data_IF_445501173729
#
_entry.id   IF_445501173729
#
_cell.length_a   1.000
_cell.length_b   1.000
_cell.length_c   1.000
_cell.angle_alpha   90.00
_cell.angle_beta   90.00
_cell.angle_gamma   90.00
#
_symmetry.space_group_name_H-M   'P 1'
#
loop_
_entity.id
_entity.type
_entity.pdbx_description
1 polymer ?
#
# COMPACT_ATOMS: atom_id res chain seq x y z
N UNK A 1 13.19 0.08 0.84
CA UNK A 1 13.17 1.23 1.54
C UNK A 1 12.95 2.47 0.84
N UNK A 2 12.01 3.14 1.04
CA UNK A 2 11.49 4.38 0.44
C UNK A 2 12.19 5.58 0.40
N UNK A 3 12.92 6.07 -0.57
CA UNK A 3 13.78 7.04 -0.72
C UNK A 3 13.07 8.73 -0.84
N UNK A 4 11.89 8.40 -1.00
CA UNK A 4 11.09 9.61 -1.10
C UNK A 4 10.42 10.34 0.28
N UNK A 5 10.44 11.32 0.76
CA UNK A 5 9.74 12.06 1.57
C UNK A 5 8.54 12.75 1.07
N UNK A 6 7.76 12.82 2.40
CA UNK A 6 6.16 12.88 2.16
C UNK A 6 5.63 13.28 3.15
N UNK A 7 4.69 14.66 2.63
CA UNK A 7 3.82 15.11 3.82
C UNK A 7 2.90 14.45 4.31
N UNK A 8 2.23 14.23 5.57
CA UNK A 8 1.21 13.68 5.34
C UNK A 8 0.20 14.51 5.67
N UNK A 9 -1.24 14.06 5.14
CA UNK A 9 -2.26 14.98 4.72
C UNK A 9 -3.44 15.36 5.79
N UNK A 10 -2.66 14.19 7.19
CA UNK A 10 -3.79 14.72 8.33
C UNK A 10 -2.69 15.51 9.03
N UNK A 11 -1.82 15.16 9.37
CA UNK A 11 -0.63 15.83 10.50
C UNK A 11 0.91 16.61 10.00
N UNK A 12 0.95 17.00 8.60
CA UNK A 12 1.91 17.62 8.12
C UNK A 12 2.96 16.89 8.75
N UNK A 13 3.41 15.44 9.22
CA UNK A 13 4.89 15.34 9.28
C UNK A 13 5.31 14.72 8.11
N UNK A 14 6.40 14.67 8.11
CA UNK A 14 7.27 14.00 7.05
C UNK A 14 7.99 12.61 7.48
N UNK A 15 7.40 12.00 6.19
CA UNK A 15 7.35 10.61 6.21
C UNK A 15 8.36 9.52 5.63
N UNK A 16 8.85 8.51 5.04
CA UNK A 16 9.19 7.82 3.79
C UNK A 16 8.08 6.79 3.25
N UNK A 17 7.75 7.34 2.34
CA UNK A 17 6.37 6.52 1.56
C UNK A 17 6.02 6.43 0.35
N UNK A 18 6.20 4.96 -0.70
CA UNK A 18 6.15 4.99 -2.05
C UNK A 18 4.87 6.02 -2.28
N UNK A 19 4.29 6.01 -3.92
CA UNK A 19 4.09 6.68 -4.43
C UNK A 19 1.93 6.73 -4.24
N UNK A 20 1.78 6.20 -3.03
CA UNK A 20 0.43 5.86 -2.92
C UNK A 20 -0.02 5.98 -1.74
N UNK A 21 0.93 6.50 -0.96
CA UNK A 21 1.29 6.74 0.91
C UNK A 21 0.91 8.08 1.09
N UNK A 22 -0.47 8.40 1.22
CA UNK A 22 -0.53 9.93 1.93
C UNK A 22 -0.68 10.41 3.05
N UNK A 23 -0.35 9.29 4.19
CA UNK A 23 -0.52 9.57 5.24
C UNK A 23 0.55 8.88 6.22
N UNK A 24 0.66 9.31 7.36
CA UNK A 24 2.07 8.42 8.17
C UNK A 24 1.20 7.38 8.53
N UNK A 25 2.24 6.58 9.39
CA UNK A 25 2.05 5.34 9.97
C UNK A 25 0.60 5.20 10.62
N UNK A 26 0.93 6.23 11.91
CA UNK A 26 -0.16 6.68 13.14
C UNK A 26 -1.27 6.87 12.57
N UNK A 27 -1.28 8.41 11.50
CA UNK A 27 -2.19 8.92 11.35
C UNK A 27 -3.23 7.44 10.05
N UNK A 28 -3.05 6.44 8.59
CA UNK A 28 -3.19 5.76 8.72
C UNK A 28 -3.80 4.01 9.32
N UNK A 29 -3.10 4.13 10.48
CA UNK A 29 -3.81 3.27 11.42
C UNK A 29 -5.02 3.67 12.31
N UNK A 30 -4.98 5.36 12.79
CA UNK A 30 -6.24 5.37 13.22
C UNK A 30 -7.80 5.11 11.91
N UNK A 31 -6.85 6.01 10.86
CA UNK A 31 -7.97 6.18 9.74
C UNK A 31 -8.70 4.89 9.45
N UNK A 32 -7.87 3.63 9.55
CA UNK A 32 -7.80 2.27 9.08
C UNK A 32 -9.00 2.21 10.41
N UNK A 33 -8.91 2.30 11.31
CA UNK A 33 -9.97 1.64 12.35
C UNK A 33 -11.09 2.32 12.21
N UNK A 34 -11.05 3.61 12.25
CA UNK A 34 -12.41 4.33 12.05
C UNK A 34 -13.32 3.70 10.59
N UNK A 35 -12.67 3.04 9.95
CA UNK A 35 -13.02 2.98 8.12
C UNK A 35 -12.78 1.37 8.10
N UNK A 36 -13.20 0.30 9.09
CA UNK A 36 -13.40 -0.90 9.16
C UNK A 36 -14.80 -0.87 9.12
N UNK A 37 -15.71 -0.55 9.70
CA UNK A 37 -17.19 -0.72 10.06
C UNK A 37 -17.58 0.61 9.98
N UNK A 38 -18.65 0.11 8.70
CA UNK A 38 -19.09 1.03 7.58
C UNK A 38 -20.79 0.61 7.25
N UNK A 39 -21.87 1.66 7.36
CA UNK A 39 -22.90 1.05 6.82
C UNK A 39 -23.13 0.57 5.27
N UNK A 40 -23.61 -0.36 5.38
CA UNK A 40 -23.61 -0.79 3.92
C UNK A 40 -25.38 -1.84 3.62
N UNK A 41 -25.46 -1.62 1.99
CA UNK A 41 -26.36 -2.53 1.60
C UNK A 41 -26.55 -3.49 1.93
N UNK A 42 -27.41 -4.47 2.08
CA UNK A 42 -27.65 -5.68 2.22
C UNK A 42 -28.14 -6.17 0.63
N UNK A 43 -27.38 -6.98 -0.28
CA UNK A 43 -27.25 -7.23 -1.52
C UNK A 43 -28.59 -8.35 -1.53
N UNK A 44 -29.25 -8.62 -0.57
CA UNK A 44 -30.14 -9.93 -0.57
C UNK A 44 -31.61 -9.00 -0.40
N UNK A 45 -31.92 -8.26 1.31
CA UNK A 45 -33.05 -7.44 1.30
C UNK A 45 -32.98 -6.21 1.76
N UNK A 46 -31.84 -5.68 1.21
CA UNK A 46 -31.82 -4.01 0.67
C UNK A 46 -31.86 -3.25 2.32
N UNK A 47 -31.48 -3.96 3.23
CA UNK A 47 -31.57 -3.31 4.57
C UNK A 47 -30.19 -2.31 4.51
N UNK A 48 -29.82 -1.52 5.26
CA UNK A 48 -28.81 -0.77 5.74
C UNK A 48 -28.37 -1.65 7.07
N UNK A 49 -26.85 -1.65 6.99
CA UNK A 49 -26.47 -2.99 8.51
C UNK A 49 -25.13 -2.25 8.28
N UNK A 50 -24.78 -2.07 9.64
CA UNK A 50 -23.19 -2.05 10.13
C UNK A 50 -22.15 -3.00 9.53
N UNK A 51 -21.41 -3.26 8.41
CA UNK A 51 -20.47 -4.47 7.81
C UNK A 51 -19.11 -4.02 7.85
N UNK A 52 -18.33 -4.70 7.75
CA UNK A 52 -16.54 -4.72 7.39
C UNK A 52 -16.59 -4.60 6.00
N UNK A 53 -15.52 -4.35 5.06
CA UNK A 53 -15.71 -4.11 4.34
C UNK A 53 -15.74 -5.07 2.85
N UNK A 54 -15.41 -6.14 3.81
CA UNK A 54 -16.20 -7.47 2.47
C UNK A 54 -18.07 -7.82 2.39
N UNK A 55 -18.37 -7.42 3.39
CA UNK A 55 -19.58 -7.71 3.96
C UNK A 55 -20.80 -6.93 2.65
N UNK A 56 -21.37 -8.56 2.37
CA UNK A 56 -21.99 -7.83 1.16
C UNK A 56 -23.95 -7.95 1.73
N UNK A 57 -23.80 -8.66 2.92
CA UNK A 57 -25.04 -9.73 3.16
C UNK A 57 -25.40 -8.88 5.05
N UNK A 58 -26.40 -9.00 5.56
CA UNK A 58 -26.85 -8.76 6.62
C UNK A 58 -26.81 -9.91 7.51
N UNK A 59 -26.50 -10.25 8.88
CA UNK A 59 -26.29 -11.00 10.09
C UNK A 59 -27.29 -12.00 9.29
N UNK A 60 -28.36 -11.53 9.24
CA UNK A 60 -29.62 -12.55 9.12
C UNK A 60 -29.43 -13.88 7.69
N UNK A 61 -29.41 -12.78 6.68
CA UNK A 61 -29.07 -13.19 5.23
C UNK A 61 -27.91 -14.25 5.05
N UNK A 62 -27.03 -13.76 5.69
CA UNK A 62 -25.73 -14.54 5.90
C UNK A 62 -26.01 -15.90 6.58
N UNK A 63 -26.80 -16.03 7.72
CA UNK A 63 -26.78 -17.21 8.79
C UNK A 63 -27.59 -18.12 7.50
N UNK A 64 -28.97 -17.61 6.82
CA UNK A 64 -29.67 -18.51 5.97
C UNK A 64 -28.62 -18.69 5.08
N UNK A 65 -27.79 -18.44 4.42
CA UNK A 65 -27.59 -19.05 3.43
C UNK A 65 -26.10 -19.66 3.80
N UNK A 66 -25.66 -19.55 4.69
CA UNK A 66 -24.45 -20.32 5.95
C UNK A 66 -25.45 -21.98 6.28
N UNK A 67 -26.32 -21.81 6.38
CA UNK A 67 -27.81 -23.23 6.43
C UNK A 67 -27.75 -24.24 5.19
N UNK A 68 -28.34 -23.11 3.78
CA UNK A 68 -28.13 -23.67 2.42
C UNK A 68 -27.04 -24.13 2.17
N UNK A 69 -25.79 -23.76 2.29
CA UNK A 69 -24.66 -24.23 1.92
C UNK A 69 -24.14 -25.23 2.17
N UNK A 70 -24.04 -26.83 2.51
CA UNK A 70 -24.04 -27.87 2.74
C UNK A 70 -22.82 -27.83 2.17
N UNK A 71 -21.82 -27.76 3.32
CA UNK A 71 -20.27 -27.99 2.43
C UNK A 71 -20.22 -29.54 1.95
N UNK A 72 -19.66 -29.80 0.87
CA UNK A 72 -19.58 -31.24 0.35
C UNK A 72 -18.48 -31.94 1.31
N UNK A 73 -19.36 -32.95 1.93
CA UNK A 73 -18.96 -34.51 2.30
C UNK A 73 -17.86 -35.04 2.31
N UNK A 74 -16.72 -34.21 1.58
CA UNK A 74 -15.12 -35.71 1.61
C UNK A 74 -14.77 -36.30 2.70
N UNK A 75 -14.84 -37.55 3.00
CA UNK A 75 -14.09 -38.15 3.97
C UNK A 75 -12.76 -37.94 4.05
N UNK A 76 -12.24 -36.98 5.36
CA UNK A 76 -10.56 -37.07 5.20
C UNK A 76 -9.92 -38.46 5.34
N UNK A 77 -9.09 -38.23 4.54
CA UNK A 77 -8.48 -39.96 4.37
C UNK A 77 -8.63 -40.47 2.97
N UNK A 78 -9.63 -39.96 2.57
CA UNK A 78 -9.82 -40.56 1.37
C UNK A 78 -9.08 -40.03 0.22
N UNK A 79 -8.80 -41.26 -0.99
CA UNK A 79 -8.28 -40.36 -2.79
C UNK A 79 -8.94 -39.64 -3.31
N UNK A 80 -8.26 -38.56 -4.15
CA UNK A 80 -8.89 -37.57 -4.74
C UNK A 80 -7.68 -36.97 -5.82
N UNK A 81 -8.47 -36.86 -7.10
CA UNK A 81 -7.94 -36.56 -8.25
C UNK A 81 -7.37 -34.93 -8.30
N UNK A 82 -6.02 -34.91 -8.42
CA UNK A 82 -5.58 -33.13 -8.54
C UNK A 82 -6.42 -32.53 -9.58
N UNK A 83 -7.11 -31.38 -9.63
CA UNK A 83 -7.67 -30.90 -10.60
C UNK A 83 -6.30 -30.54 -11.96
N UNK A 84 -4.72 -30.06 -11.60
CA UNK A 84 -4.00 -29.16 -12.01
C UNK A 84 -3.37 -30.30 -12.70
N UNK A 85 -2.99 -31.42 -12.22
CA UNK A 85 -1.92 -32.97 -12.83
C UNK A 85 -3.25 -33.32 -13.16
N UNK A 86 -4.16 -33.90 -12.78
CA UNK A 86 -4.68 -35.57 -12.22
C UNK A 86 -4.61 -36.48 -11.51
N UNK A 87 -2.90 -36.41 -11.00
CA UNK A 87 -2.59 -37.27 -10.17
C UNK A 87 -3.09 -37.65 -8.53
N UNK A 88 -3.61 -38.91 -7.95
CA UNK A 88 -4.08 -38.98 -6.97
C UNK A 88 -3.72 -38.39 -5.52
N UNK A 89 -4.33 -37.96 -4.14
CA UNK A 89 -3.63 -37.38 -3.09
C UNK A 89 -4.58 -37.88 -2.24
N UNK A 90 -3.98 -38.16 -0.82
CA UNK A 90 -4.76 -38.21 0.08
C UNK A 90 -5.30 -36.94 0.95
N UNK A 91 -6.79 -36.85 0.55
CA UNK A 91 -7.41 -35.45 1.30
C UNK A 91 -7.69 -35.12 2.95
N UNK A 92 -7.08 -33.89 2.66
CA UNK A 92 -6.79 -33.34 4.27
C UNK A 92 -7.51 -32.52 4.65
N UNK A 93 -8.69 -31.79 3.79
CA UNK A 93 -9.07 -31.37 3.85
C UNK A 93 -10.65 -30.93 3.12
N UNK A 94 -12.12 -31.25 3.09
CA UNK A 94 -13.01 -31.16 2.57
C UNK A 94 -13.36 -29.93 0.91
N UNK A 95 -12.19 -29.01 1.46
CA UNK A 95 -12.22 -28.05 0.22
C UNK A 95 -11.01 -28.54 -0.40
N UNK A 96 -10.20 -29.12 -0.62
CA UNK A 96 -8.53 -29.57 -0.98
C UNK A 96 -9.05 -29.73 -2.43
N UNK A 97 -8.43 -28.71 -3.51
CA UNK A 97 -8.47 -29.25 -4.96
C UNK A 97 -7.52 -29.93 -5.81
N UNK A 98 -6.45 -30.13 -4.70
CA UNK A 98 -4.90 -30.09 -5.53
C UNK A 98 -4.11 -30.60 -4.98
N UNK A 99 -3.33 -31.21 -4.99
CA UNK A 99 -2.27 -31.93 -4.34
C UNK A 99 -1.05 -31.13 -4.18
N UNK A 100 -0.52 -31.38 -2.95
CA UNK A 100 0.81 -30.75 -2.44
C UNK A 100 1.39 -30.22 -3.26
N UNK A 101 2.12 -30.59 -3.98
CA UNK A 101 3.01 -30.11 -4.90
C UNK A 101 2.43 -28.85 -6.18
N UNK A 102 0.78 -29.11 -6.43
CA UNK A 102 0.40 -28.34 -7.56
C UNK A 102 -0.46 -26.90 -6.38
N UNK A 103 -0.79 -27.06 -5.30
CA UNK A 103 -1.35 -26.52 -4.33
C UNK A 103 -0.73 -24.98 -4.41
N UNK A 104 0.34 -24.66 -4.00
CA UNK A 104 1.29 -23.79 -4.49
C UNK A 104 1.18 -22.83 -5.53
N UNK A 105 1.34 -23.64 -6.85
CA UNK A 105 1.40 -22.93 -8.33
C UNK A 105 -0.28 -22.35 -8.50
N UNK A 106 -1.16 -23.25 -8.51
CA UNK A 106 -2.76 -22.93 -8.58
C UNK A 106 -3.13 -21.80 -7.44
N UNK A 107 -2.63 -21.74 -6.06
CA UNK A 107 -2.61 -20.25 -5.34
C UNK A 107 -2.38 -19.28 -5.87
N UNK A 108 -1.29 -19.03 -6.70
CA UNK A 108 -0.79 -18.11 -7.34
C UNK A 108 -1.47 -17.96 -8.20
N UNK A 109 -1.52 -18.80 -9.48
CA UNK A 109 -2.34 -18.15 -10.48
C UNK A 109 -3.87 -17.55 -10.05
N UNK A 110 -4.64 -18.42 -9.43
CA UNK A 110 -5.78 -17.46 -8.86
C UNK A 110 -5.51 -16.11 -8.27
N UNK A 111 -4.77 -15.60 -7.63
CA UNK A 111 -3.87 -14.88 -7.00
C UNK A 111 -3.53 -13.31 -8.06
N UNK A 112 -2.76 -13.85 -8.78
CA UNK A 112 -3.02 -12.82 -10.06
C UNK A 112 -3.78 -12.57 -11.23
N UNK A 113 -4.90 -13.61 -11.14
CA UNK A 113 -5.82 -13.95 -12.01
C UNK A 113 -7.39 -12.43 -11.43
N UNK A 114 -6.93 -12.76 -9.92
CA UNK A 114 -7.94 -11.48 -9.58
C UNK A 114 -7.53 -9.88 -9.43
N UNK A 115 -5.83 -10.25 -9.06
CA UNK A 115 -5.04 -8.70 -9.02
C UNK A 115 -5.54 -8.40 -10.48
N UNK A 116 -5.30 -9.17 -11.49
CA UNK A 116 -5.67 -8.36 -12.50
C UNK A 116 -6.67 -8.27 -12.75
N UNK A 117 -7.94 -8.46 -12.39
CA UNK A 117 -9.37 -8.55 -12.63
C UNK A 117 -9.36 -7.09 -12.11
N UNK A 118 -9.07 -6.58 -11.21
CA UNK A 118 -8.84 -5.85 -9.98
C UNK A 118 -8.47 -4.65 -10.37
N UNK A 119 -7.30 -4.74 -11.59
CA UNK A 119 -6.62 -3.93 -12.14
C UNK A 119 -7.12 -3.34 -12.89
N UNK A 120 -7.95 -4.09 -13.64
CA UNK A 120 -8.73 -3.90 -15.16
C UNK A 120 -9.85 -2.38 -14.63
N UNK A 121 -10.24 -2.78 -13.74
CA UNK A 121 -11.33 -2.08 -13.41
C UNK A 121 -11.03 -0.09 -13.24
N UNK A 122 -11.27 0.16 -14.44
CA UNK A 122 -11.14 1.77 -14.91
C UNK A 122 -11.06 2.48 -13.17
N UNK A 123 -12.43 1.98 -12.47
CA UNK A 123 -12.49 3.25 -11.83
C UNK A 123 -11.16 2.39 -9.90
N UNK A 124 -10.94 1.59 -10.21
CA UNK A 124 -9.70 1.53 -9.61
C UNK A 124 -8.52 2.71 -9.73
N UNK A 125 -7.93 2.40 -11.36
CA UNK A 125 -7.10 3.72 -12.04
C UNK A 125 -7.31 5.20 -11.54
N UNK A 126 -9.19 5.81 -11.90
CA UNK A 126 -9.48 6.32 -11.70
C UNK A 126 -9.01 7.15 -10.15
N UNK A 127 -9.58 6.39 -8.85
CA UNK A 127 -9.51 6.60 -7.67
C UNK A 127 -8.04 6.85 -7.26
N UNK A 128 -6.93 6.02 -7.89
CA UNK A 128 -5.77 6.27 -7.37
C UNK A 128 -5.35 7.62 -8.09
N UNK A 129 -5.44 7.92 -9.36
CA UNK A 129 -5.45 9.13 -9.97
C UNK A 129 -5.87 10.28 -8.86
N UNK A 130 -7.18 10.41 -9.00
CA UNK A 130 -7.44 11.40 -7.95
C UNK A 130 -6.23 11.58 -6.64
N UNK A 131 -6.20 10.42 -5.53
CA UNK A 131 -5.58 10.41 -4.45
C UNK A 131 -4.20 11.06 -4.79
N UNK A 132 -3.66 11.00 -5.71
CA UNK A 132 -1.98 11.49 -6.32
C UNK A 132 -2.24 13.00 -6.57
N UNK A 133 -3.07 13.68 -6.90
CA UNK A 133 -3.09 14.79 -6.57
C UNK A 133 -2.51 15.98 -5.60
N UNK A 134 -3.66 15.22 -4.72
CA UNK A 134 -2.85 15.80 -3.72
C UNK A 134 -2.11 15.56 -2.61
N UNK A 135 -1.11 14.86 -3.24
CA UNK A 135 0.21 14.45 -2.96
C UNK A 135 0.94 15.28 -2.66
N UNK A 136 2.05 15.92 -1.74
CA UNK A 136 2.64 16.73 -1.76
C UNK A 136 4.04 16.04 -1.22
N UNK A 137 4.90 16.04 -1.53
CA UNK A 137 6.40 15.67 -1.43
C UNK A 137 7.23 16.77 -0.21
N UNK A 138 8.36 16.44 0.72
CA UNK A 138 8.69 17.12 1.13
C UNK A 138 10.05 17.42 0.90
N UNK A 139 10.90 18.35 0.11
CA UNK A 139 12.04 18.89 -0.30
C UNK A 139 13.00 18.01 0.84
N UNK A 140 13.85 17.17 0.06
CA UNK A 140 15.16 16.73 1.01
C UNK A 140 16.15 17.55 1.60
N UNK A 141 15.77 18.49 0.55
CA UNK A 141 16.91 20.19 1.30
C UNK A 141 16.52 20.61 2.09
N UNK A 142 15.19 21.90 1.77
CA UNK A 142 14.68 22.52 2.56
C UNK A 142 13.44 21.92 3.05
N UNK A 143 12.95 21.08 3.14
CA UNK A 143 12.02 20.43 4.01
C UNK A 143 10.62 21.02 3.34
N UNK A 144 10.30 21.99 2.24
CA UNK A 144 9.38 22.49 1.86
C UNK A 144 7.96 21.59 1.26
N UNK A 145 6.96 21.87 1.64
CA UNK A 145 6.10 20.68 0.32
C UNK A 145 6.16 21.31 -0.55
N UNK A 146 6.04 20.43 -1.45
CA UNK A 146 6.38 20.78 -3.11
C UNK A 146 4.94 19.78 -3.82
N UNK A 147 4.72 19.78 -4.93
CA UNK A 147 4.04 18.50 -5.93
C UNK A 147 4.94 18.59 -7.24
N UNK A 148 5.09 17.06 -7.35
CA UNK A 148 5.83 16.92 -8.81
C UNK A 148 5.45 15.71 -8.98
N UNK A 149 4.92 15.40 -10.61
CA UNK A 149 4.49 14.19 -11.31
C UNK A 149 5.96 13.32 -11.48
N UNK A 150 7.13 14.06 -11.27
CA UNK A 150 8.56 13.05 -11.68
C UNK A 150 9.33 12.68 -10.49
N UNK A 151 10.11 11.60 -10.67
CA UNK A 151 10.85 10.98 -9.32
C UNK A 151 11.66 12.45 -8.98
N UNK A 152 11.25 13.09 -9.22
CA UNK A 152 12.39 14.12 -8.10
C UNK A 152 11.87 14.73 -6.64
N UNK A 153 13.07 14.61 -5.78
CA UNK A 153 13.28 15.15 -4.64
C UNK A 153 12.51 16.43 -3.82
N UNK A 154 13.40 17.19 -4.91
CA UNK A 154 13.84 18.45 -4.65
C UNK A 154 12.63 19.63 -4.85
N UNK A 155 12.32 20.78 -4.33
CA UNK A 155 11.59 21.51 -4.79
C UNK A 155 11.83 22.11 -5.75
N UNK A 156 12.92 22.67 -6.06
CA UNK A 156 13.92 23.74 -7.18
C UNK A 156 14.68 23.70 -7.50
N UNK A 157 15.62 23.73 -8.82
CA UNK A 157 17.11 23.87 -9.27
C UNK A 157 18.34 24.08 -8.35
N UNK A 158 17.83 25.30 -7.41
CA UNK A 158 18.91 25.35 -6.10
C UNK A 158 18.79 23.98 -5.24
N UNK A 159 17.97 23.86 -4.75
CA UNK A 159 17.92 22.61 -3.65
C UNK A 159 18.34 21.44 -4.31
N UNK A 160 17.83 21.21 -5.80
CA UNK A 160 18.91 20.31 -6.61
C UNK A 160 20.64 20.31 -6.23
N UNK A 161 20.75 21.38 -6.65
CA UNK A 161 22.47 21.50 -7.13
C UNK A 161 22.90 21.70 -5.39
N UNK A 162 22.10 22.36 -4.25
CA UNK A 162 22.90 22.36 -2.65
C UNK A 162 22.88 20.94 -2.51
N UNK A 163 21.77 19.97 -2.61
CA UNK A 163 21.76 19.09 -1.96
C UNK A 163 22.88 17.58 -2.75
N UNK A 164 22.86 17.91 -4.15
CA UNK A 164 23.79 17.52 -4.85
C UNK A 164 25.29 17.91 -4.40
N UNK A 165 25.38 19.17 -4.27
CA UNK A 165 26.98 19.58 -3.89
C UNK A 165 27.63 18.68 -2.19
N UNK A 166 26.05 18.87 -1.63
CA UNK A 166 26.01 18.12 -0.07
C UNK A 166 26.39 16.45 -0.40
N UNK A 167 25.74 15.72 -0.79
CA UNK A 167 25.73 15.01 -1.08
C UNK A 167 26.99 13.96 -1.77
N UNK A 168 27.92 14.96 -2.52
CA UNK A 168 29.28 15.06 -3.33
C UNK A 168 29.94 15.12 -1.76
N UNK A 169 29.90 15.68 -1.14
CA UNK A 169 31.26 16.04 0.12
C UNK A 169 31.13 14.83 0.70
N UNK A 170 29.83 14.13 1.42
CA UNK A 170 29.56 13.12 2.01
C UNK A 170 30.20 12.05 1.75
N UNK A 171 30.13 11.70 0.38
CA UNK A 171 31.09 10.59 -0.77
C UNK A 171 32.16 10.80 -0.56
N UNK A 172 32.69 12.15 -0.54
CA UNK A 172 34.22 12.64 -0.84
C UNK A 172 34.70 11.98 0.57
N UNK A 173 33.96 12.20 1.87
CA UNK A 173 35.17 12.09 3.34
C UNK A 173 35.00 10.26 3.34
N UNK A 174 33.65 9.71 2.54
CA UNK A 174 33.76 8.29 2.81
C UNK A 174 34.27 7.40 1.86
N UNK A 175 34.98 8.17 1.15
CA UNK A 175 36.57 7.79 0.22
C UNK A 175 38.18 8.96 1.05
N UNK A 176 37.70 9.05 2.06
CA UNK A 176 39.01 9.55 2.54
C UNK A 176 39.45 11.57 1.92
N UNK A 177 38.90 11.34 1.53
CA UNK A 177 38.93 12.91 0.99
C UNK A 177 38.25 14.38 1.81
N UNK A 178 39.21 14.88 2.57
CA UNK A 178 39.05 16.14 3.23
C UNK A 178 37.48 16.90 2.68
N UNK A 179 36.84 17.55 3.09
CA UNK A 179 35.64 18.57 2.66
C UNK A 179 35.09 18.38 3.64
N UNK A 180 35.12 19.74 4.00
CA UNK A 180 33.89 20.80 4.77
C UNK A 180 32.56 20.57 4.82
N UNK A 181 32.02 19.78 5.42
CA UNK A 181 30.65 19.03 5.43
C UNK A 181 29.92 19.81 6.37
N UNK A 182 30.39 20.42 7.47
CA UNK A 182 29.72 20.96 8.80
C UNK A 182 28.87 22.41 7.93
N UNK A 183 29.89 23.09 7.16
CA UNK A 183 29.72 24.12 7.06
C UNK A 183 28.35 24.05 5.62
N UNK A 184 28.54 23.28 5.09
CA UNK A 184 27.64 22.86 3.53
C UNK A 184 26.25 22.82 4.41
N UNK A 185 26.12 22.01 5.98
CA UNK A 185 25.29 21.41 6.79
C UNK A 185 24.36 22.78 7.22
N UNK A 186 25.62 23.47 7.40
CA UNK A 186 25.07 24.69 8.05
C UNK A 186 24.21 25.95 7.35
N UNK A 187 25.07 25.68 5.82
CA UNK A 187 24.13 26.68 4.88
C UNK A 187 23.07 26.14 4.50
N UNK A 188 22.98 25.17 4.67
CA UNK A 188 21.30 24.20 4.69
C UNK A 188 20.39 24.58 5.80
N UNK A 189 20.77 24.88 7.13
CA UNK A 189 20.04 24.97 8.19
C UNK A 189 19.74 26.23 8.27
N UNK A 190 20.46 27.07 7.61
CA UNK A 190 20.38 28.60 7.49
C UNK A 190 19.27 28.86 6.21
N UNK A 191 19.51 28.43 5.30
CA UNK A 191 18.99 28.62 4.37
C UNK A 191 17.23 27.69 4.68
N UNK A 192 16.90 26.67 5.59
CA UNK A 192 15.83 26.09 5.26
C UNK A 192 15.21 27.20 6.73
N UNK A 193 15.78 27.78 7.96
CA UNK A 193 14.99 29.22 8.22
C UNK A 193 14.55 30.43 7.62
N UNK A 194 15.55 30.56 6.46
CA UNK A 194 15.10 31.76 5.79
C UNK A 194 13.78 31.35 4.83
N UNK A 195 13.83 29.71 4.50
CA UNK A 195 12.24 29.65 3.23
C UNK A 195 11.39 29.28 4.59
N UNK A 196 11.37 29.31 5.51
CA UNK A 196 10.33 29.17 6.72
C UNK A 196 9.72 29.77 6.95
N UNK A 197 9.82 31.02 6.39
CA UNK A 197 8.72 32.93 6.61
C UNK A 197 8.41 33.08 5.45
N UNK A 198 8.58 32.39 4.37
CA UNK A 198 8.03 32.18 3.20
C UNK A 198 6.93 31.48 2.71
#
# INVERSE_FOLDING_TARGET
MYRTKRLCKNCGKIFNGGVDKTLCDDCAKISRAENVVRSRICVSCGRSFNGGPRAKQCPECRSKKKQENKKPERKLGSIDKCVDCGKEYIIQSGLQKYCPECKRGAELRWQRERKMQYNRDNNVGELRRERRKDRKKACVYCLRPFWSGTGTNTCSVYCRKQNKRLNQARADIKRGRGRNTEQLEMEREQYREDVRDD
#
